data_IF_655555730510
#
_entry.id   IF_655555730510
#
_cell.length_a   1.000
_cell.length_b   1.000
_cell.length_c   1.000
_cell.angle_alpha   90.00
_cell.angle_beta   90.00
_cell.angle_gamma   90.00
#
_symmetry.space_group_name_H-M   'P 1'
#
loop_
_entity.id
_entity.type
_entity.pdbx_description
1 polymer ?
#
# COMPACT_ATOMS: atom_id res chain seq x y z
N UNK A 1 -7.61 25.66 8.37
CA UNK A 1 -8.48 26.96 8.76
C UNK A 1 -8.69 26.70 10.63
N UNK A 2 -7.57 26.88 11.04
CA UNK A 2 -8.01 26.94 12.43
C UNK A 2 -8.45 28.05 13.33
N UNK A 3 -7.73 28.43 14.49
CA UNK A 3 -8.37 29.20 15.12
C UNK A 3 -8.11 30.56 15.12
N UNK A 4 -6.62 30.95 13.87
CA UNK A 4 -6.10 31.76 13.37
C UNK A 4 -6.92 31.97 12.24
N UNK A 5 -7.90 31.48 11.91
CA UNK A 5 -8.76 31.56 10.33
C UNK A 5 -7.80 30.34 9.12
N UNK A 6 -7.91 30.88 7.68
CA UNK A 6 -7.45 30.17 6.79
C UNK A 6 -5.89 30.60 6.57
N UNK A 7 -5.78 29.84 6.55
CA UNK A 7 -3.98 29.03 6.56
C UNK A 7 -3.10 28.82 5.46
N UNK A 8 -2.62 29.74 4.84
CA UNK A 8 -1.51 29.49 3.56
C UNK A 8 -0.24 29.70 3.75
N UNK A 9 0.82 29.04 4.92
CA UNK A 9 1.91 28.61 4.78
C UNK A 9 2.55 27.81 3.57
N UNK A 10 3.80 28.77 3.01
CA UNK A 10 4.48 27.81 2.64
C UNK A 10 5.31 26.77 3.20
N UNK A 11 5.13 25.64 2.80
CA UNK A 11 6.13 24.21 3.30
C UNK A 11 7.43 24.61 3.25
N UNK A 12 8.31 24.47 4.32
CA UNK A 12 9.42 24.75 4.26
C UNK A 12 10.70 23.45 4.59
N UNK A 13 10.07 22.29 4.44
CA UNK A 13 10.70 21.36 4.94
C UNK A 13 10.62 20.51 6.15
N UNK A 14 10.29 20.92 6.73
CA UNK A 14 9.77 20.75 8.46
C UNK A 14 8.28 21.30 9.07
N UNK A 15 7.72 20.42 9.53
CA UNK A 15 6.47 20.65 10.00
C UNK A 15 5.10 19.52 9.27
N UNK A 16 4.19 19.73 10.11
CA UNK A 16 2.69 19.09 9.74
C UNK A 16 1.85 20.32 9.65
N UNK A 17 0.51 20.14 8.28
CA UNK A 17 -0.92 20.35 8.21
C UNK A 17 -1.37 19.64 9.19
N UNK A 18 -2.64 20.31 9.70
CA UNK A 18 -3.65 20.20 10.11
C UNK A 18 -4.45 19.80 8.93
N UNK A 19 -5.05 18.46 8.78
CA UNK A 19 -5.68 18.07 7.52
C UNK A 19 -7.29 17.23 7.77
N UNK A 20 -7.85 18.05 7.29
CA UNK A 20 -9.43 17.57 7.49
C UNK A 20 -9.62 15.94 7.13
N UNK A 21 -10.38 15.17 7.86
CA UNK A 21 -10.74 14.01 6.95
C UNK A 21 -11.99 14.11 6.20
N UNK A 22 -11.58 13.40 5.00
CA UNK A 22 -11.94 13.70 3.40
C UNK A 22 -12.22 12.29 2.97
N UNK A 23 -13.29 12.16 1.49
CA UNK A 23 -13.59 11.00 1.08
C UNK A 23 -12.58 11.05 -0.46
N UNK A 24 -11.83 10.05 -0.52
CA UNK A 24 -11.23 10.58 -1.81
C UNK A 24 -11.72 9.45 -2.95
N UNK A 25 -11.89 9.73 -4.49
CA UNK A 25 -11.76 9.22 -5.52
C UNK A 25 -10.70 9.74 -6.63
N UNK A 26 -9.64 8.35 -6.87
CA UNK A 26 -8.62 8.81 -7.19
C UNK A 26 -8.34 7.84 -8.38
N UNK A 27 -7.88 8.47 -9.83
CA UNK A 27 -7.22 7.64 -10.70
C UNK A 27 -5.78 7.49 -11.10
N UNK A 28 -5.30 6.91 -11.02
CA UNK A 28 -4.05 7.12 -11.84
C UNK A 28 -3.71 5.87 -12.62
N UNK A 29 -2.91 6.94 -13.30
CA UNK A 29 -2.78 5.96 -15.07
C UNK A 29 -1.10 6.06 -15.20
N UNK A 30 -0.62 5.43 -15.18
CA UNK A 30 0.75 4.28 -15.24
C UNK A 30 0.81 3.67 -16.36
N UNK A 31 1.97 3.42 -16.55
CA UNK A 31 2.92 2.68 -17.70
C UNK A 31 2.07 1.18 -17.09
N UNK A 32 2.16 0.07 -18.15
CA UNK A 32 1.43 -0.95 -17.92
C UNK A 32 2.01 -1.94 -17.04
N UNK A 33 3.29 -2.12 -17.25
CA UNK A 33 4.64 -2.74 -16.60
C UNK A 33 4.94 -2.12 -14.87
N UNK A 34 4.12 -1.46 -14.55
CA UNK A 34 4.30 -0.97 -13.05
C UNK A 34 3.28 -1.51 -12.51
N UNK A 35 3.90 -1.85 -11.14
CA UNK A 35 2.60 -2.17 -10.23
C UNK A 35 2.30 -0.84 -9.47
N UNK A 36 0.97 -0.85 -8.52
CA UNK A 36 0.80 0.19 -7.98
C UNK A 36 -0.21 -0.18 -7.13
N UNK A 37 0.24 0.43 -5.28
CA UNK A 37 -0.78 0.35 -4.36
C UNK A 37 -0.88 1.68 -3.79
N UNK A 38 -1.78 2.19 -3.21
CA UNK A 38 -2.15 3.40 -2.28
C UNK A 38 -2.86 3.39 -1.49
N UNK A 39 -3.45 4.57 -0.77
CA UNK A 39 -4.60 5.07 0.20
C UNK A 39 -5.93 4.54 -0.34
N UNK A 40 -6.59 3.62 0.25
CA UNK A 40 -8.26 3.21 -0.07
C UNK A 40 -8.21 1.87 -1.07
N UNK A 41 -9.13 1.54 -0.95
CA UNK A 41 -9.31 0.26 -1.61
C UNK A 41 -9.59 0.10 -3.15
N UNK A 42 -8.56 -0.42 -3.96
CA UNK A 42 -8.54 -0.70 -5.93
C UNK A 42 -10.03 -1.52 -5.82
N UNK A 43 -10.92 -0.64 -6.74
CA UNK A 43 -11.91 -0.96 -7.24
C UNK A 43 -12.24 -1.71 -9.07
N UNK A 44 -10.80 -1.56 -9.50
CA UNK A 44 -10.83 -2.02 -10.71
C UNK A 44 -9.71 -3.20 -11.12
N UNK A 45 -9.65 -4.11 -9.66
CA UNK A 45 -8.34 -5.42 -9.65
C UNK A 45 -8.72 -6.00 -11.07
N UNK A 46 -9.48 -6.33 -11.40
CA UNK A 46 -9.77 -7.50 -12.64
C UNK A 46 -9.15 -6.60 -14.28
N UNK A 47 -8.96 -5.35 -13.98
CA UNK A 47 -8.68 -4.64 -15.31
C UNK A 47 -7.07 -4.02 -15.17
N UNK A 48 -6.27 -4.33 -14.11
CA UNK A 48 -5.25 -3.78 -13.62
C UNK A 48 -4.38 -5.18 -13.17
N UNK A 49 -5.08 -6.36 -12.71
CA UNK A 49 -4.56 -7.19 -12.60
C UNK A 49 -4.35 -8.28 -13.28
N UNK A 50 -2.48 -9.17 -13.75
CA UNK A 50 -3.41 -10.59 -14.18
C UNK A 50 -4.07 -11.62 -14.03
N UNK A 51 -4.34 -12.53 -14.55
CA UNK A 51 -5.23 -13.43 -14.02
C UNK A 51 -4.44 -14.12 -12.67
N UNK A 52 -2.99 -14.52 -12.73
CA UNK A 52 -2.36 -15.03 -12.10
C UNK A 52 -2.54 -14.24 -10.73
N UNK A 53 -2.00 -12.90 -10.48
CA UNK A 53 -1.84 -11.96 -9.48
C UNK A 53 -3.66 -11.90 -8.78
N UNK A 54 -4.31 -11.64 -9.72
CA UNK A 54 -5.67 -11.77 -9.03
C UNK A 54 -6.11 -13.12 -8.47
N UNK A 55 -5.82 -14.79 -9.24
CA UNK A 55 -5.77 -15.83 -8.04
C UNK A 55 -5.05 -15.65 -6.66
N UNK A 56 -3.61 -15.42 -6.47
CA UNK A 56 -2.84 -15.17 -5.72
C UNK A 56 -3.69 -14.02 -4.45
N UNK A 57 -3.93 -13.14 -4.79
CA UNK A 57 -4.67 -11.95 -3.77
C UNK A 57 -5.98 -12.37 -3.60
N UNK A 58 -6.89 -13.67 -4.26
CA UNK A 58 -7.36 -13.80 -3.32
C UNK A 58 -7.19 -14.83 -2.46
N UNK A 59 -6.47 -15.72 -2.87
CA UNK A 59 -5.47 -16.61 -2.12
C UNK A 59 -5.16 -15.84 -0.70
N UNK A 60 -4.22 -14.70 -1.11
CA UNK A 60 -3.71 -14.12 -0.06
C UNK A 60 -5.01 -13.45 1.44
N UNK A 61 -5.91 -13.47 0.44
CA UNK A 61 -6.98 -12.60 1.34
C UNK A 61 -7.91 -13.83 2.80
N UNK A 62 -7.08 -14.93 2.50
CA UNK A 62 -7.61 -16.23 3.21
C UNK A 62 -6.37 -16.75 3.61
N UNK A 63 -5.30 -16.27 3.82
CA UNK A 63 -4.19 -16.82 4.69
C UNK A 63 -3.38 -15.84 5.42
N UNK A 64 -3.70 -16.39 7.03
CA UNK A 64 -2.99 -15.92 8.17
C UNK A 64 -1.91 -16.08 8.83
N UNK A 65 -1.16 -16.95 8.28
CA UNK A 65 -0.18 -18.12 8.54
C UNK A 65 1.29 -17.35 8.21
N UNK A 66 0.99 -17.14 6.91
CA UNK A 66 2.03 -16.64 6.24
C UNK A 66 1.97 -15.71 5.17
N UNK A 67 2.81 -14.95 4.73
CA UNK A 67 2.74 -13.91 3.32
C UNK A 67 2.41 -14.66 1.71
N UNK A 68 1.83 -14.38 1.08
CA UNK A 68 1.32 -14.92 -0.58
C UNK A 68 1.98 -14.18 -1.32
N UNK A 69 2.95 -13.90 -2.48
CA UNK A 69 4.05 -13.63 -2.89
C UNK A 69 2.83 -13.29 -4.18
N UNK A 70 2.20 -11.82 -4.36
CA UNK A 70 1.60 -11.11 -5.32
C UNK A 70 2.01 -11.14 -6.91
N UNK A 71 3.23 -10.16 -6.68
CA UNK A 71 4.03 -10.55 -8.00
C UNK A 71 5.63 -10.66 -7.04
N UNK A 72 5.85 -11.78 -7.98
CA UNK A 72 7.25 -12.24 -7.61
C UNK A 72 8.65 -11.90 -7.85
N UNK A 73 9.61 -12.27 -7.51
CA UNK A 73 10.64 -11.20 -7.55
C UNK A 73 11.14 -11.09 -9.24
N UNK A 74 11.18 -12.39 -9.63
CA UNK A 74 11.02 -12.99 -11.59
C UNK A 74 10.53 -12.38 -12.20
N UNK A 75 9.04 -12.01 -11.30
CA UNK A 75 8.39 -10.90 -12.11
C UNK A 75 8.93 -9.87 -12.76
N UNK A 76 8.89 -8.87 -11.32
CA UNK A 76 9.52 -7.50 -11.35
C UNK A 76 11.22 -7.50 -11.70
N UNK A 77 11.80 -8.35 -12.02
CA UNK A 77 12.93 -8.89 -13.24
C UNK A 77 12.79 -9.08 -14.08
N UNK A 78 11.33 -9.54 -14.73
CA UNK A 78 11.35 -9.22 -15.85
C UNK A 78 10.60 -7.79 -16.26
N UNK A 79 10.07 -7.47 -15.19
CA UNK A 79 9.70 -6.16 -15.87
C UNK A 79 10.35 -4.96 -15.87
N UNK A 80 11.62 -5.10 -15.16
CA UNK A 80 12.59 -4.32 -15.49
C UNK A 80 13.43 -3.82 -16.47
N UNK A 81 13.60 -5.32 -17.81
CA UNK A 81 13.90 -5.01 -18.93
C UNK A 81 13.77 -4.39 -19.97
N UNK A 82 12.47 -3.72 -19.75
CA UNK A 82 12.02 -2.89 -20.56
C UNK A 82 11.25 -2.07 -19.85
N UNK A 83 10.53 -1.00 -20.93
CA UNK A 83 9.57 0.20 -20.87
C UNK A 83 8.04 -0.43 -21.79
N UNK A 84 6.60 -0.44 -21.22
CA UNK A 84 5.79 -0.31 -21.75
C UNK A 84 5.17 0.87 -22.30
N UNK A 85 5.05 0.97 -23.33
CA UNK A 85 4.34 2.14 -23.82
C UNK A 85 2.99 2.27 -23.91
N UNK A 86 2.44 1.00 -23.36
CA UNK A 86 1.13 0.84 -22.56
C UNK A 86 0.51 1.57 -21.76
N UNK A 87 -0.48 1.95 -21.29
CA UNK A 87 -0.59 2.44 -19.76
C UNK A 87 -2.17 1.85 -19.28
N UNK A 88 -2.20 1.67 -18.12
CA UNK A 88 -3.33 1.25 -17.26
C UNK A 88 -3.71 2.17 -16.01
N UNK A 89 -5.06 2.11 -15.79
CA UNK A 89 -5.30 2.83 -14.71
C UNK A 89 -5.93 2.61 -13.85
N UNK A 90 -5.57 2.90 -12.56
CA UNK A 90 -5.71 1.90 -11.30
C UNK A 90 -6.92 3.13 -10.72
N UNK A 91 -7.80 2.42 -9.88
CA UNK A 91 -8.97 3.79 -9.32
C UNK A 91 -9.05 3.15 -8.19
N UNK A 92 -8.79 4.21 -7.36
CA UNK A 92 -9.10 3.45 -5.63
C UNK A 92 -10.01 4.49 -5.20
N UNK A 93 -10.73 4.15 -4.12
CA UNK A 93 -11.81 5.20 -3.09
C UNK A 93 -11.42 4.70 -1.95
N UNK A 94 -11.14 6.01 -1.21
CA UNK A 94 -10.51 6.23 0.52
C UNK A 94 -11.77 6.87 0.86
N UNK A 95 -12.73 6.27 2.30
CA UNK A 95 -13.13 6.91 3.30
C UNK A 95 -12.67 7.41 4.41
N UNK A 96 -13.17 8.84 4.59
CA UNK A 96 -12.96 8.96 6.13
C UNK A 96 -11.13 8.80 6.74
N UNK A 97 -9.96 9.21 5.57
CA UNK A 97 -8.61 9.73 5.71
C UNK A 97 -8.64 11.28 5.91
N UNK A 98 -7.37 11.39 6.02
CA UNK A 98 -6.87 12.76 6.24
C UNK A 98 -6.04 13.17 4.86
N UNK A 99 -5.68 12.27 4.67
CA UNK A 99 -4.76 12.60 3.01
C UNK A 99 -4.86 11.14 2.54
N UNK A 100 -4.15 11.16 1.19
CA UNK A 100 -3.82 10.22 -0.07
C UNK A 100 -2.74 10.32 -0.46
N UNK A 101 -1.73 8.98 -0.44
CA UNK A 101 -0.83 8.54 -1.15
C UNK A 101 -0.53 7.25 -2.08
N UNK A 102 0.65 7.31 -3.14
CA UNK A 102 0.65 6.09 -3.49
C UNK A 102 1.89 6.29 -3.80
N UNK A 103 2.30 4.34 -4.24
CA UNK A 103 3.62 3.71 -4.69
C UNK A 103 3.56 3.32 -5.93
N UNK A 104 4.33 3.74 -6.23
CA UNK A 104 3.74 3.04 -8.20
C UNK A 104 5.68 2.63 -8.42
N UNK A 105 6.18 1.71 -8.90
CA UNK A 105 7.13 0.83 -9.79
C UNK A 105 6.80 -0.37 -10.11
N UNK A 106 7.89 -0.75 -11.48
CA UNK A 106 7.75 -1.94 -12.06
C UNK A 106 8.73 -2.64 -11.41
N UNK A 107 9.75 -1.99 -10.47
CA UNK A 107 10.62 -2.63 -9.55
C UNK A 107 10.14 -3.63 -8.38
N UNK A 108 9.09 -3.52 -8.10
CA UNK A 108 8.04 -4.12 -6.47
C UNK A 108 8.07 -5.33 -7.01
N UNK A 109 8.12 -6.36 -5.93
CA UNK A 109 7.79 -7.16 -5.65
C UNK A 109 6.65 -7.23 -4.31
N UNK A 110 5.72 -8.06 -4.61
CA UNK A 110 4.85 -7.27 -3.88
C UNK A 110 4.04 -8.75 -3.16
N UNK A 111 4.07 -8.75 -1.54
CA UNK A 111 3.22 -10.00 -0.97
C UNK A 111 2.27 -9.24 -0.03
N UNK A 112 1.40 -10.46 0.55
CA UNK A 112 0.31 -9.74 1.81
C UNK A 112 0.05 -10.75 1.90
N UNK A 113 -0.77 -10.58 3.28
CA UNK A 113 -1.47 -11.73 3.66
C UNK A 113 -2.87 -11.08 4.38
N UNK A 114 -4.05 -11.96 5.42
CA UNK A 114 -4.72 -11.45 6.10
C UNK A 114 -4.24 -11.41 7.40
N UNK A 115 -4.82 -10.54 8.61
CA UNK A 115 -4.85 -10.57 9.60
C UNK A 115 -6.11 -10.09 10.12
N UNK A 116 -6.66 -11.00 11.83
CA UNK A 116 -7.87 -10.54 12.17
C UNK A 116 -7.35 -9.83 12.78
N UNK A 117 -8.45 -8.61 12.86
CA UNK A 117 -8.35 -7.60 13.73
C UNK A 117 -10.16 -7.48 14.00
N UNK A 118 -10.27 -7.56 15.42
CA UNK A 118 -11.73 -7.44 15.91
C UNK A 118 -12.89 -8.93 14.97
N UNK A 119 -13.68 -8.48 14.16
CA UNK A 119 -14.85 -9.34 13.86
C UNK A 119 -14.47 -8.99 11.60
N UNK A 120 -13.00 -8.39 11.21
CA UNK A 120 -12.54 -7.38 10.14
C UNK A 120 -11.35 -8.51 9.83
N UNK A 121 -11.10 -8.67 8.77
CA UNK A 121 -9.92 -8.94 7.99
C UNK A 121 -9.18 -7.58 7.34
N UNK A 122 -7.73 -8.00 7.95
CA UNK A 122 -7.01 -6.13 7.74
C UNK A 122 -6.17 -7.08 6.83
N UNK A 123 -5.20 -6.59 5.53
CA UNK A 123 -4.65 -6.86 4.49
C UNK A 123 -3.14 -6.41 4.91
N UNK A 124 -2.35 -6.80 5.86
CA UNK A 124 -0.93 -6.66 6.04
C UNK A 124 0.07 -6.93 4.56
N UNK A 125 1.00 -5.67 4.53
CA UNK A 125 0.88 -5.72 2.69
C UNK A 125 2.60 -5.10 2.42
N UNK A 126 3.72 -5.81 1.75
CA UNK A 126 4.63 -4.76 1.37
C UNK A 126 4.69 -4.91 0.64
N UNK A 127 5.51 -4.11 -0.38
CA UNK A 127 6.24 -3.63 -1.54
C UNK A 127 7.49 -3.31 -1.65
N UNK A 128 8.28 -3.71 -2.04
CA UNK A 128 9.92 -3.70 -2.10
C UNK A 128 10.26 -3.65 -2.90
N UNK A 129 11.46 -3.47 -3.98
CA UNK A 129 12.65 -4.40 -4.78
C UNK A 129 13.23 -5.05 -4.58
N UNK A 130 14.13 -5.72 -5.46
CA UNK A 130 14.94 -7.15 -5.19
C UNK A 130 15.96 -6.54 -4.00
N UNK A 131 16.13 -5.62 -4.17
CA UNK A 131 17.61 -5.51 -3.73
C UNK A 131 17.49 -4.99 -2.17
N UNK A 132 15.94 -5.16 -1.70
CA UNK A 132 15.81 -5.34 -0.24
C UNK A 132 15.27 -6.79 0.54
N UNK A 133 15.74 -7.86 -0.59
CA UNK A 133 15.73 -9.24 -0.85
C UNK A 133 17.28 -9.92 0.19
N UNK A 134 17.36 -10.78 0.60
CA UNK A 134 15.93 -11.49 1.37
C UNK A 134 15.17 -10.97 2.95
N UNK A 135 15.86 -10.05 3.25
CA UNK A 135 15.44 -9.06 4.48
C UNK A 135 13.81 -8.83 4.64
N UNK A 136 13.18 -8.00 3.33
CA UNK A 136 11.92 -7.82 2.89
C UNK A 136 10.65 -9.02 2.63
N UNK A 137 11.33 -9.78 2.27
CA UNK A 137 10.44 -10.70 2.00
C UNK A 137 10.27 -11.65 3.18
N UNK A 138 11.05 -12.13 3.84
CA UNK A 138 11.13 -12.71 5.00
C UNK A 138 10.52 -12.52 6.26
N UNK A 139 10.83 -10.58 6.38
CA UNK A 139 10.02 -10.34 7.48
C UNK A 139 9.30 -9.09 7.18
N UNK A 140 9.10 -8.39 6.37
CA UNK A 140 8.76 -7.07 6.62
C UNK A 140 6.68 -7.00 6.78
N UNK A 141 6.10 -7.67 5.85
CA UNK A 141 4.80 -8.01 6.11
C UNK A 141 4.33 -8.88 7.09
N UNK A 142 5.52 -10.18 7.53
CA UNK A 142 5.01 -10.16 8.96
C UNK A 142 5.42 -8.78 9.78
N UNK A 143 6.29 -8.38 9.81
CA UNK A 143 6.18 -7.07 10.98
C UNK A 143 5.42 -6.37 10.81
N UNK A 144 4.44 -6.05 9.33
CA UNK A 144 3.06 -5.53 9.83
C UNK A 144 2.31 -6.52 10.19
N UNK A 145 2.10 -7.10 9.92
CA UNK A 145 0.95 -8.40 10.75
C UNK A 145 0.85 -8.27 11.97
N UNK A 146 2.11 -8.40 13.20
CA UNK A 146 2.29 -7.89 14.20
C UNK A 146 1.80 -6.77 14.84
N UNK A 147 2.38 -5.84 13.78
CA UNK A 147 2.35 -4.07 14.16
C UNK A 147 0.82 -3.97 14.36
N UNK A 148 0.19 -4.35 13.51
CA UNK A 148 -1.22 -4.19 13.03
C UNK A 148 -2.31 -5.43 14.77
N UNK A 149 -1.63 -6.08 14.70
CA UNK A 149 -2.11 -7.10 16.07
C UNK A 149 -1.85 -6.47 17.22
N UNK A 150 -0.81 -5.97 17.71
CA UNK A 150 -0.05 -5.33 19.00
C UNK A 150 -1.04 -3.70 19.42
N UNK A 151 -0.53 -2.98 17.98
CA UNK A 151 -1.27 -1.40 18.30
C UNK A 151 -2.71 -1.85 18.43
N UNK A 152 -3.43 -2.47 17.78
CA UNK A 152 -4.83 -2.82 17.91
C UNK A 152 -5.31 -3.17 19.35
N UNK A 153 -4.66 -4.01 20.31
CA UNK A 153 -4.57 -4.38 20.96
C UNK A 153 -4.19 -3.59 22.53
N UNK A 154 -3.33 -2.41 21.82
CA UNK A 154 -2.86 -1.54 23.04
C UNK A 154 -3.93 -0.20 22.56
N UNK A 155 -4.56 -0.09 21.72
CA UNK A 155 -4.89 1.04 21.63
C UNK A 155 -7.06 1.03 21.24
N UNK A 156 -7.15 0.75 19.74
CA UNK A 156 -8.33 0.23 19.24
C UNK A 156 -8.11 -0.50 17.92
N UNK A 157 -9.21 -1.12 17.59
CA UNK A 157 -9.06 -1.86 16.44
C UNK A 157 -8.71 -1.19 15.25
N UNK A 158 -7.97 -1.18 14.58
CA UNK A 158 -7.22 -0.67 13.09
C UNK A 158 -8.45 -0.39 12.33
N UNK A 159 -8.52 1.28 11.99
CA UNK A 159 -9.78 1.20 11.23
C UNK A 159 -9.91 0.90 9.99
N UNK A 160 -8.66 0.70 9.36
CA UNK A 160 -8.86 0.43 7.66
C UNK A 160 -8.21 -0.95 7.06
N UNK A 161 -9.16 -0.97 6.11
CA UNK A 161 -9.10 -3.06 5.37
C UNK A 161 -7.60 -3.29 4.99
N UNK A 162 -6.17 -2.29 5.24
CA UNK A 162 -5.40 -3.12 4.75
C UNK A 162 -3.99 -1.93 5.63
N UNK A 163 -2.96 -1.92 5.90
CA UNK A 163 -1.86 -1.65 5.83
C UNK A 163 -0.64 -1.82 5.19
N UNK A 164 -0.03 -1.19 4.53
CA UNK A 164 1.07 -1.26 3.53
C UNK A 164 2.68 -0.45 4.00
N UNK A 165 3.48 -1.31 4.04
CA UNK A 165 4.98 -1.41 3.91
C UNK A 165 5.52 -1.09 2.82
N UNK A 166 5.97 0.17 2.26
CA UNK A 166 6.66 0.11 0.77
C UNK A 166 7.68 0.97 1.35
N UNK A 167 8.92 -0.02 0.47
CA UNK A 167 10.26 0.25 0.57
C UNK A 167 10.91 1.38 -0.56
N UNK A 168 11.41 2.17 0.19
CA UNK A 168 11.87 3.36 -0.14
C UNK A 168 13.14 3.96 -0.14
N UNK A 169 13.68 4.82 -1.13
CA UNK A 169 14.95 5.35 -0.81
C UNK A 169 14.93 6.76 0.38
N UNK A 170 15.41 6.68 1.25
CA UNK A 170 15.49 8.17 2.31
C UNK A 170 14.01 9.00 2.42
N UNK A 171 13.03 7.76 2.60
CA UNK A 171 11.78 8.30 2.85
C UNK A 171 11.34 7.38 4.42
N UNK A 172 10.79 8.56 5.69
CA UNK A 172 10.27 8.24 6.52
C UNK A 172 8.93 9.06 5.92
N UNK A 173 7.66 8.30 6.06
CA UNK A 173 6.47 8.98 5.96
C UNK A 173 5.65 7.97 6.46
N UNK A 174 4.34 8.29 6.98
CA UNK A 174 3.14 7.96 7.67
C UNK A 174 1.94 8.01 6.50
N UNK A 175 1.31 7.57 6.21
CA UNK A 175 0.09 7.80 4.97
C UNK A 175 -1.06 7.01 5.79
N UNK A 176 -2.36 7.54 5.13
CA UNK A 176 -3.21 6.36 5.75
C UNK A 176 -2.91 5.20 5.20
N UNK A 177 -3.03 4.26 5.56
CA UNK A 177 -2.91 2.88 4.47
C UNK A 177 -1.80 2.62 4.19
N UNK A 178 -0.31 3.26 4.15
CA UNK A 178 0.71 3.27 3.68
C UNK A 178 1.68 3.98 4.00
N UNK A 179 2.67 3.98 4.20
CA UNK A 179 4.27 3.70 4.86
C UNK A 179 5.18 3.72 4.24
N UNK A 180 6.01 4.73 4.09
CA UNK A 180 7.50 5.02 3.81
C UNK A 180 8.79 4.77 4.12
#
# INVERSE_FOLDING_TARGET
NEVEGWQNYQFWGDGEFALPFGNYDVKITVPSDHILDATGELQNRKNVFSKEMLKRFNKAKKTYDKPVMIVTQAEAEEAEKGFSKKKKTWHFQAENVRDFAFATSRKFIWDMMAVKIGDKDVMAVSMYPKEGNPLWEDYSTVVVAETLKTYSDYTFDYPYHKAISVHAKQIGMEYPMICF
#
